data_IF_843134857993
#
_entry.id   IF_843134857993
#
_cell.length_a   1.000
_cell.length_b   1.000
_cell.length_c   1.000
_cell.angle_alpha   90.00
_cell.angle_beta   90.00
_cell.angle_gamma   90.00
#
_symmetry.space_group_name_H-M   'P 1'
#
loop_
_entity.id
_entity.type
_entity.pdbx_description
1 polymer ?
#
# COMPACT_ATOMS: atom_id res chain seq x y z
N UNK A 1 15.94 27.13 32.30
CA UNK A 1 16.64 26.31 30.96
C UNK A 1 16.34 26.79 30.01
N UNK A 2 16.79 27.64 28.61
CA UNK A 2 16.51 26.75 27.49
C UNK A 2 16.63 25.83 27.11
N UNK A 3 15.29 24.88 26.62
CA UNK A 3 15.26 23.80 25.74
C UNK A 3 15.77 23.74 24.45
N UNK A 4 16.74 22.23 24.60
CA UNK A 4 17.74 21.89 23.53
C UNK A 4 16.38 21.51 22.29
N UNK A 5 15.79 22.16 21.74
CA UNK A 5 14.66 21.68 20.45
C UNK A 5 15.15 20.66 19.49
N UNK A 6 14.34 19.81 19.45
CA UNK A 6 14.75 18.94 18.42
C UNK A 6 13.53 18.81 17.31
N UNK A 7 14.13 18.45 15.93
CA UNK A 7 13.21 18.98 15.07
C UNK A 7 13.61 18.01 13.98
N UNK A 8 11.86 17.08 13.08
CA UNK A 8 12.03 16.64 12.39
C UNK A 8 11.80 17.32 11.01
N UNK A 9 12.29 17.26 10.00
CA UNK A 9 11.48 18.23 8.89
C UNK A 9 11.54 17.50 7.42
N UNK A 10 10.33 17.50 7.00
CA UNK A 10 10.06 16.19 6.13
C UNK A 10 10.11 17.19 4.47
N UNK A 11 11.05 16.76 3.61
CA UNK A 11 10.94 17.20 2.12
C UNK A 11 10.16 16.56 1.10
N UNK A 12 8.81 16.80 1.06
CA UNK A 12 8.04 15.96 0.85
C UNK A 12 8.00 15.28 -0.99
N UNK A 13 8.14 14.29 -1.28
CA UNK A 13 8.62 14.11 -2.94
C UNK A 13 9.52 14.32 -3.34
N UNK A 14 10.64 14.41 -2.09
CA UNK A 14 12.40 15.00 -2.10
C UNK A 14 12.97 13.47 -2.46
N UNK A 15 13.27 12.97 -3.53
CA UNK A 15 13.83 11.66 -3.27
C UNK A 15 15.71 11.91 -3.77
N UNK A 16 16.57 10.88 -3.63
CA UNK A 16 17.86 11.33 -4.29
C UNK A 16 17.93 9.56 -5.34
N UNK A 17 18.16 10.29 -6.81
CA UNK A 17 18.61 9.52 -7.75
C UNK A 17 19.58 9.49 -8.62
N UNK A 18 20.39 8.80 -9.28
CA UNK A 18 21.41 9.05 -10.10
C UNK A 18 21.26 9.68 -10.98
N UNK A 19 19.94 9.00 -11.49
CA UNK A 19 19.60 9.84 -12.75
C UNK A 19 19.19 11.08 -12.86
N UNK A 20 20.09 11.82 -14.01
CA UNK A 20 20.26 13.43 -14.59
C UNK A 20 19.01 13.78 -15.13
N UNK A 21 18.41 13.15 -15.92
CA UNK A 21 17.58 13.80 -17.07
C UNK A 21 16.03 13.95 -16.24
N UNK A 22 15.36 15.20 -16.44
CA UNK A 22 13.70 15.17 -15.64
C UNK A 22 14.62 15.42 -14.12
N UNK A 23 15.50 15.58 -13.51
CA UNK A 23 15.87 15.42 -12.11
C UNK A 23 15.83 16.78 -11.77
N UNK A 24 15.23 17.48 -11.57
CA UNK A 24 14.56 18.36 -10.78
C UNK A 24 15.65 19.15 -9.35
N UNK A 25 15.61 17.59 -8.68
CA UNK A 25 16.85 17.91 -6.98
C UNK A 25 18.09 17.93 -7.79
N UNK A 26 18.30 17.40 -8.59
CA UNK A 26 19.51 18.05 -9.04
C UNK A 26 19.81 18.63 -9.70
N UNK A 27 18.82 19.80 -10.28
CA UNK A 27 19.43 20.98 -11.55
C UNK A 27 18.85 21.86 -10.41
N UNK A 28 18.42 21.90 -9.43
CA UNK A 28 17.92 23.01 -8.11
C UNK A 28 19.19 23.60 -7.34
N UNK A 29 19.52 24.97 -7.58
CA UNK A 29 20.69 25.11 -6.44
C UNK A 29 20.10 25.23 -5.00
N UNK A 30 20.80 24.18 -4.33
CA UNK A 30 20.15 23.60 -3.25
C UNK A 30 21.66 24.43 -1.86
N UNK A 31 22.03 25.13 -1.86
CA UNK A 31 23.28 25.96 -0.97
C UNK A 31 23.25 25.24 -0.08
N UNK A 32 22.30 25.44 0.82
CA UNK A 32 21.87 24.94 2.43
C UNK A 32 21.96 23.46 2.44
N UNK A 33 21.30 22.76 1.74
CA UNK A 33 21.37 20.96 1.69
C UNK A 33 22.18 20.87 1.50
N UNK A 34 23.21 21.19 0.71
CA UNK A 34 24.43 20.97 -0.35
C UNK A 34 25.66 20.91 0.99
N UNK A 35 25.15 21.82 1.42
CA UNK A 35 26.64 22.30 2.82
C UNK A 35 26.22 21.24 3.94
N UNK A 36 25.04 21.06 3.92
CA UNK A 36 24.83 20.49 5.28
C UNK A 36 24.71 18.21 4.70
N UNK A 37 24.50 18.15 3.78
CA UNK A 37 25.41 17.18 3.24
C UNK A 37 26.87 16.83 3.43
N UNK A 38 27.45 17.93 2.88
CA UNK A 38 28.83 17.85 2.93
C UNK A 38 29.77 18.16 4.21
N UNK A 39 28.84 18.35 5.55
CA UNK A 39 29.32 19.09 7.03
C UNK A 39 28.58 18.02 7.55
N UNK A 40 27.93 17.45 7.63
CA UNK A 40 27.02 16.68 9.01
C UNK A 40 26.87 15.10 8.41
N UNK A 41 26.71 14.38 9.14
CA UNK A 41 26.32 12.83 8.97
C UNK A 41 24.81 12.99 8.29
N UNK A 42 24.89 12.14 7.23
CA UNK A 42 23.59 11.95 6.48
C UNK A 42 23.51 10.50 6.28
N UNK A 43 22.57 9.82 5.61
CA UNK A 43 22.18 7.82 4.78
C UNK A 43 20.85 8.36 4.87
N UNK A 44 21.29 7.24 3.56
CA UNK A 44 19.96 7.17 2.55
C UNK A 44 19.06 6.38 2.89
N UNK A 45 18.07 6.06 3.32
CA UNK A 45 16.59 5.24 3.80
C UNK A 45 15.37 4.49 2.40
N UNK A 46 15.09 3.35 2.93
CA UNK A 46 14.68 2.91 1.71
C UNK A 46 12.82 3.75 2.62
N UNK A 47 12.22 4.46 1.59
CA UNK A 47 10.67 4.60 1.58
C UNK A 47 9.56 4.64 0.68
N UNK A 48 9.71 3.13 -0.17
CA UNK A 48 8.97 2.30 -1.21
C UNK A 48 8.65 0.90 -0.71
N UNK A 49 8.08 0.32 -1.37
CA UNK A 49 7.81 -1.50 -1.11
C UNK A 49 7.98 -1.66 -0.04
N UNK A 50 8.56 -2.95 0.04
CA UNK A 50 8.46 -3.53 1.38
C UNK A 50 8.69 -2.56 2.50
N UNK A 51 9.84 -1.94 2.34
CA UNK A 51 10.11 -1.41 3.75
C UNK A 51 9.55 -0.28 4.12
N UNK A 52 8.40 -0.20 3.63
CA UNK A 52 7.08 0.58 3.86
C UNK A 52 6.05 -0.13 4.26
N UNK A 53 5.89 -1.07 4.03
CA UNK A 53 4.63 -1.74 4.10
C UNK A 53 3.72 -2.33 3.14
N UNK A 54 4.49 -1.68 1.78
CA UNK A 54 3.39 -1.79 0.22
C UNK A 54 4.16 -3.05 -0.21
N UNK A 55 3.87 -3.24 -1.59
CA UNK A 55 4.63 -4.32 -2.87
C UNK A 55 5.38 -3.99 -2.92
N UNK A 56 6.53 -5.03 -3.52
CA UNK A 56 7.55 -5.23 -3.98
C UNK A 56 7.11 -4.10 -5.32
N UNK A 57 8.12 -2.92 -5.30
CA UNK A 57 8.03 -2.09 -7.27
C UNK A 57 7.03 -0.74 -6.93
N UNK A 58 6.56 -1.00 -5.78
CA UNK A 58 5.54 0.16 -5.36
C UNK A 58 5.75 1.39 -4.96
N UNK A 59 5.73 2.37 -5.62
CA UNK A 59 6.58 3.50 -5.31
C UNK A 59 5.84 4.14 -3.63
N UNK A 60 6.41 5.18 -2.99
CA UNK A 60 5.95 5.66 -1.75
C UNK A 60 4.68 6.69 -1.81
N UNK A 61 4.00 6.88 -0.73
CA UNK A 61 3.31 7.98 -1.16
C UNK A 61 3.42 8.75 0.39
N UNK A 62 2.88 10.18 0.63
CA UNK A 62 2.82 11.02 1.31
C UNK A 62 1.93 9.97 2.80
N UNK A 63 0.90 9.85 2.74
CA UNK A 63 0.36 8.90 4.01
C UNK A 63 1.02 7.84 4.14
N UNK A 64 1.92 6.99 3.61
CA UNK A 64 2.52 5.47 3.85
C UNK A 64 3.57 6.04 4.24
N UNK A 65 4.65 7.04 3.96
CA UNK A 65 5.86 7.51 4.41
C UNK A 65 5.54 8.68 5.91
N UNK A 66 4.58 9.48 6.38
CA UNK A 66 4.15 9.98 7.62
C UNK A 66 3.51 8.87 8.15
N UNK A 67 2.95 7.77 8.38
CA UNK A 67 2.44 6.98 9.38
C UNK A 67 3.74 5.76 9.53
N UNK A 68 4.61 5.74 8.12
CA UNK A 68 6.04 4.96 9.24
C UNK A 68 6.76 5.26 9.45
N UNK A 69 6.82 6.74 9.17
CA UNK A 69 7.90 7.89 10.53
C UNK A 69 7.28 7.98 11.52
N UNK A 70 5.98 8.36 11.90
CA UNK A 70 5.05 8.49 13.22
C UNK A 70 5.53 7.02 14.40
N UNK A 71 5.05 6.14 13.59
CA UNK A 71 4.99 4.30 14.19
C UNK A 71 6.10 4.00 14.52
N UNK A 72 7.45 4.82 13.86
CA UNK A 72 8.84 3.89 14.09
C UNK A 72 8.73 2.35 14.11
N UNK A 73 7.77 2.10 13.11
CA UNK A 73 7.93 0.66 12.61
C UNK A 73 7.51 0.24 11.34
N UNK A 74 7.58 -0.46 10.71
CA UNK A 74 6.75 -1.37 9.32
C UNK A 74 5.41 -1.06 9.67
N UNK A 75 4.44 -0.33 8.57
CA UNK A 75 3.11 0.04 8.88
C UNK A 75 2.54 -0.48 7.46
N UNK A 76 1.99 -2.02 7.71
CA UNK A 76 1.40 -2.80 7.06
C UNK A 76 0.38 -2.03 6.22
N UNK A 77 0.07 -1.30 4.83
CA UNK A 77 -0.77 -0.83 4.36
C UNK A 77 -2.03 -1.89 3.89
N UNK A 78 -2.96 -1.78 3.63
CA UNK A 78 -4.50 -2.49 3.90
C UNK A 78 -4.38 -3.45 2.52
N UNK A 79 -4.00 -2.71 1.10
CA UNK A 79 -3.66 -3.17 0.10
C UNK A 79 -2.84 -4.96 0.80
N UNK A 80 -1.60 -4.70 1.50
CA UNK A 80 -0.49 -5.43 1.91
C UNK A 80 -1.26 -6.51 2.41
N UNK A 81 -1.75 -6.34 3.55
CA UNK A 81 -2.42 -6.77 4.76
C UNK A 81 -3.62 -7.73 3.93
N UNK A 82 -4.43 -7.46 2.97
CA UNK A 82 -5.18 -8.20 2.44
C UNK A 82 -4.47 -9.10 1.32
N UNK A 83 -3.40 -8.65 0.82
CA UNK A 83 -2.59 -9.43 0.14
C UNK A 83 -2.13 -10.48 0.67
N UNK A 84 -1.09 -10.32 1.71
CA UNK A 84 -0.68 -11.56 3.07
C UNK A 84 -1.85 -12.60 3.19
N UNK A 85 -2.81 -11.65 3.73
CA UNK A 85 -4.17 -12.78 4.28
C UNK A 85 -4.49 -13.84 3.09
N UNK A 86 -4.62 -13.69 1.80
CA UNK A 86 -5.01 -14.34 0.76
C UNK A 86 -3.63 -15.81 0.39
N UNK A 87 -2.33 -14.92 0.73
CA UNK A 87 -1.20 -15.52 0.67
C UNK A 87 -1.18 -16.95 1.56
N UNK A 88 -1.54 -16.57 2.79
CA UNK A 88 -1.13 -17.41 3.84
C UNK A 88 -3.15 -18.20 3.82
N UNK A 89 -3.71 -17.83 3.46
CA UNK A 89 -5.23 -18.55 3.59
C UNK A 89 -6.55 -18.21 4.48
N UNK A 90 -5.88 -17.39 5.49
CA UNK A 90 -6.66 -16.44 6.53
C UNK A 90 -7.84 -15.88 5.64
N UNK A 91 -7.78 -15.09 4.45
CA UNK A 91 -8.85 -14.41 3.66
C UNK A 91 -9.82 -15.74 3.36
N UNK A 92 -9.66 -16.78 3.33
CA UNK A 92 -10.35 -17.79 2.91
C UNK A 92 -11.41 -18.44 4.12
N UNK A 93 -11.24 -17.72 5.21
CA UNK A 93 -11.52 -18.09 6.39
C UNK A 93 -12.24 -16.68 6.91
N UNK A 94 -12.09 -15.68 6.66
CA UNK A 94 -12.82 -14.17 6.91
C UNK A 94 -14.07 -14.78 7.23
N UNK A 95 -14.63 -14.70 8.36
CA UNK A 95 -16.12 -14.53 8.87
C UNK A 95 -16.84 -13.71 8.32
N UNK A 96 -16.23 -12.58 7.69
CA UNK A 96 -17.80 -11.56 6.91
C UNK A 96 -17.77 -12.13 5.82
N UNK A 97 -16.78 -12.48 4.83
CA UNK A 97 -16.80 -13.25 3.74
C UNK A 97 -17.33 -14.30 3.60
N UNK A 98 -17.16 -15.43 4.27
CA UNK A 98 -18.16 -16.65 4.57
C UNK A 98 -19.75 -16.16 4.62
N UNK A 99 -19.80 -15.49 5.78
CA UNK A 99 -20.98 -15.24 6.62
C UNK A 99 -22.07 -14.85 4.80
N UNK A 100 -21.43 -13.75 4.05
CA UNK A 100 -21.63 -12.93 2.80
C UNK A 100 -22.07 -14.62 1.73
N UNK A 101 -21.62 -15.58 1.23
CA UNK A 101 -21.02 -16.32 0.38
C UNK A 101 -22.55 -17.42 0.82
N UNK A 102 -22.39 -17.75 2.43
CA UNK A 102 -23.77 -18.60 3.49
C UNK A 102 -25.12 -18.16 2.78
N UNK A 103 -24.85 -17.28 3.40
CA UNK A 103 -26.43 -15.82 3.01
C UNK A 103 -26.94 -16.14 1.31
N UNK A 104 -25.48 -16.46 0.29
CA UNK A 104 -26.71 -16.42 -0.95
C UNK A 104 -26.55 -17.48 -1.34
N UNK A 105 -26.07 -18.69 -0.73
CA UNK A 105 -26.26 -19.86 -0.54
C UNK A 105 -27.87 -20.46 -0.08
N UNK A 106 -27.94 -20.12 1.36
CA UNK A 106 -28.99 -20.24 2.15
C UNK A 106 -30.67 -19.68 1.39
N UNK A 107 -30.62 -18.95 0.45
CA UNK A 107 -31.30 -17.82 0.02
C UNK A 107 -31.58 -18.08 -1.39
N UNK A 108 -30.66 -18.86 -2.32
CA UNK A 108 -30.78 -19.35 -3.26
C UNK A 108 -30.55 -18.07 -4.22
N UNK A 109 -30.22 -17.32 -4.07
CA UNK A 109 -29.07 -15.77 -4.77
C UNK A 109 -28.55 -16.02 -5.53
N UNK A 110 -27.40 -14.94 -5.03
CA UNK A 110 -26.37 -14.80 -6.37
C UNK A 110 -25.38 -13.39 -5.18
N UNK A 111 -23.95 -13.69 -5.25
CA UNK A 111 -23.26 -12.74 -4.59
C UNK A 111 -23.03 -11.79 -6.02
N UNK A 112 -22.76 -10.52 -5.49
CA UNK A 112 -22.19 -9.08 -6.42
C UNK A 112 -21.11 -8.29 -5.60
N UNK A 113 -19.95 -8.55 -6.14
CA UNK A 113 -19.09 -7.71 -5.88
C UNK A 113 -18.77 -6.92 -6.62
N UNK A 114 -18.20 -5.53 -6.53
CA UNK A 114 -18.16 -4.21 -6.75
C UNK A 114 -16.52 -3.90 -6.96
N UNK A 115 -16.29 -3.49 -7.69
CA UNK A 115 -14.36 -2.72 -7.46
C UNK A 115 -13.99 -2.07 -8.73
N UNK A 116 -13.04 -0.99 -8.45
CA UNK A 116 -12.12 -0.88 -9.67
C UNK A 116 -11.26 -2.18 -10.09
N UNK A 117 -11.43 -1.96 -11.54
CA UNK A 117 -10.46 -3.10 -11.69
C UNK A 117 -9.48 -2.78 -12.21
N UNK A 118 -7.89 -2.76 -11.90
CA UNK A 118 -6.89 -2.40 -11.95
C UNK A 118 -5.67 -3.03 -11.14
N UNK A 119 -4.52 -3.49 -11.90
CA UNK A 119 -3.11 -4.04 -11.24
C UNK A 119 -2.44 -2.08 -10.30
N UNK A 120 -3.53 -0.92 -10.35
CA UNK A 120 -2.76 -0.26 -9.60
C UNK A 120 -2.82 0.19 -8.17
N UNK A 121 -3.20 -1.17 -7.31
CA UNK A 121 -3.10 -1.33 -6.07
C UNK A 121 -3.58 0.06 -5.17
N UNK A 122 -4.02 1.22 -5.53
CA UNK A 122 -4.18 2.09 -4.67
C UNK A 122 -5.73 2.34 -4.30
N UNK A 123 -6.71 1.96 -5.10
CA UNK A 123 -8.39 1.78 -4.33
C UNK A 123 -8.74 -0.06 -4.32
N UNK A 124 -7.66 -0.78 -4.99
CA UNK A 124 -8.06 -2.06 -5.30
C UNK A 124 -6.59 -2.59 -5.90
N UNK A 125 -7.21 -3.87 -5.94
CA UNK A 125 -6.16 -4.93 -6.51
C UNK A 125 -7.19 -6.27 -7.26
N UNK A 126 -6.43 -6.35 -8.75
CA UNK A 126 -7.66 -7.09 -9.83
C UNK A 126 -7.85 -8.79 -8.99
N UNK A 127 -6.13 -9.03 -8.25
CA UNK A 127 -5.56 -10.40 -7.57
C UNK A 127 -6.97 -10.65 -5.92
N UNK A 128 -7.33 -9.22 -5.40
CA UNK A 128 -8.31 -9.43 -4.51
C UNK A 128 -9.70 -9.82 -4.62
N UNK A 129 -9.92 -9.33 -5.91
CA UNK A 129 -11.23 -9.75 -6.82
C UNK A 129 -11.51 -11.46 -7.49
N UNK A 130 -10.33 -11.79 -7.40
CA UNK A 130 -10.14 -12.84 -8.21
C UNK A 130 -10.35 -14.28 -6.85
N UNK A 131 -9.36 -13.50 -5.70
CA UNK A 131 -9.47 -14.30 -4.57
C UNK A 131 -11.03 -14.10 -4.04
N UNK A 132 -11.89 -13.54 -4.01
CA UNK A 132 -13.44 -13.44 -3.83
C UNK A 132 -13.70 -14.43 -4.65
N UNK A 133 -13.78 -14.67 -6.15
CA UNK A 133 -14.37 -15.93 -6.99
C UNK A 133 -13.83 -16.95 -6.63
N UNK A 134 -12.63 -16.59 -6.00
CA UNK A 134 -12.29 -18.26 -5.83
C UNK A 134 -12.54 -18.71 -4.53
N UNK A 135 -13.01 -17.65 -3.34
CA UNK A 135 -13.40 -18.19 -2.44
C UNK A 135 -14.85 -18.95 -2.30
N UNK A 136 -15.52 -18.09 -3.56
CA UNK A 136 -17.20 -18.36 -3.63
C UNK A 136 -17.64 -19.88 -3.84
N UNK A 137 -16.01 -20.09 -5.36
CA UNK A 137 -16.31 -21.30 -5.93
C UNK A 137 -16.15 -22.59 -4.76
N UNK A 138 -14.84 -22.20 -4.19
CA UNK A 138 -14.75 -23.46 -2.99
C UNK A 138 -15.45 -23.39 -1.75
N UNK A 139 -16.60 -22.59 -1.65
CA UNK A 139 -17.31 -23.13 -0.88
C UNK A 139 -18.50 -22.99 -1.55
N UNK A 140 -18.86 -23.54 -3.21
CA UNK A 140 -19.82 -24.07 -3.76
C UNK A 140 -21.09 -23.15 -4.21
N UNK A 141 -21.08 -21.87 -4.16
CA UNK A 141 -22.23 -20.87 -4.91
C UNK A 141 -21.77 -20.85 -6.72
N UNK A 142 -22.34 -21.27 -6.80
CA UNK A 142 -22.97 -20.83 -8.34
C UNK A 142 -23.00 -19.56 -9.49
N UNK A 143 -23.51 -18.46 -8.59
CA UNK A 143 -23.65 -17.24 -9.10
C UNK A 143 -23.20 -16.30 -7.99
N UNK A 144 -22.48 -15.73 -9.07
CA UNK A 144 -20.90 -14.78 -8.89
C UNK A 144 -21.53 -13.36 -10.02
N UNK A 145 -21.72 -12.62 -9.53
CA UNK A 145 -22.09 -11.51 -10.39
C UNK A 145 -20.54 -10.23 -10.26
N UNK A 146 -19.75 -9.95 -11.19
CA UNK A 146 -18.79 -8.85 -11.30
C UNK A 146 -19.09 -7.73 -11.75
N UNK A 147 -19.04 -6.43 -10.93
CA UNK A 147 -19.53 -5.34 -11.62
C UNK A 147 -17.97 -4.26 -11.60
N UNK A 148 -17.50 -4.14 -12.64
CA UNK A 148 -16.18 -3.45 -12.88
C UNK A 148 -16.36 -2.00 -12.84
N UNK A 149 -15.47 -1.17 -11.82
CA UNK A 149 -15.51 0.17 -12.06
C UNK A 149 -14.10 0.18 -13.03
N UNK A 150 -14.30 1.36 -14.13
CA UNK A 150 -12.98 1.39 -15.10
C UNK A 150 -12.30 2.72 -14.39
#
# INVERSE_FOLDING_TARGET
MSKNLTMLIIMDGFGISCNEEGNAVKCAKTPVLDNLFATRPYTLIEASGRAVGLPDGQMGNSEVGHINIGAGRIVDQELMRITRTIENGEFFENKVLCEAIEHAKANGSALHTYGLISPGGVHSHTDHLLAIVEMAKRKGLDRVYVHCFM
#
